data_IF_718281228073
#
_entry.id   IF_718281228073
#
_cell.length_a   1.000
_cell.length_b   1.000
_cell.length_c   1.000
_cell.angle_alpha   90.00
_cell.angle_beta   90.00
_cell.angle_gamma   90.00
#
_symmetry.space_group_name_H-M   'P 1'
#
loop_
_entity.id
_entity.type
_entity.pdbx_description
1 polymer ?
#
# COMPACT_ATOMS: atom_id res chain seq x y z
N UNK A 1 -12.76 -19.95 -11.54
CA UNK A 1 -12.99 -20.53 -12.65
C UNK A 1 -12.84 -19.69 -13.65
N UNK A 2 -10.97 -19.71 -14.16
CA UNK A 2 -11.30 -19.01 -15.65
C UNK A 2 -11.83 -19.56 -16.67
N UNK A 3 -12.65 -18.99 -17.10
CA UNK A 3 -14.04 -19.26 -18.34
C UNK A 3 -12.97 -18.86 -19.86
N UNK A 4 -12.21 -20.54 -20.15
CA UNK A 4 -11.43 -19.34 -21.11
C UNK A 4 -12.38 -19.87 -22.41
N UNK A 5 -12.25 -18.67 -23.40
CA UNK A 5 -12.72 -18.09 -24.30
C UNK A 5 -12.08 -19.44 -25.90
N UNK A 6 -13.28 -20.53 -25.96
CA UNK A 6 -12.75 -21.39 -26.81
C UNK A 6 -12.33 -20.85 -28.60
N UNK A 7 -13.24 -19.60 -28.62
CA UNK A 7 -13.35 -18.79 -30.31
C UNK A 7 -12.53 -17.36 -30.02
N UNK A 8 -12.12 -17.22 -30.66
CA UNK A 8 -11.87 -15.69 -30.77
C UNK A 8 -12.36 -15.01 -31.54
N UNK A 9 -12.73 -13.73 -32.22
CA UNK A 9 -12.94 -12.57 -33.35
C UNK A 9 -12.52 -13.16 -34.80
N UNK A 10 -10.96 -13.81 -34.89
CA UNK A 10 -10.45 -14.34 -35.66
C UNK A 10 -10.58 -15.73 -36.16
N UNK A 11 -10.75 -16.56 -35.23
CA UNK A 11 -11.54 -17.94 -35.80
C UNK A 11 -12.87 -17.93 -35.99
N UNK A 12 -13.52 -17.07 -35.66
CA UNK A 12 -15.08 -16.98 -36.02
C UNK A 12 -15.10 -16.25 -37.74
N UNK A 13 -13.83 -15.82 -38.19
CA UNK A 13 -13.97 -15.07 -39.57
C UNK A 13 -12.94 -16.00 -40.37
N UNK A 14 -12.35 -16.80 -39.84
CA UNK A 14 -11.48 -17.65 -40.63
C UNK A 14 -12.24 -19.03 -41.12
N UNK A 15 -13.18 -19.10 -40.15
CA UNK A 15 -13.76 -20.75 -39.83
C UNK A 15 -14.24 -21.10 -41.41
N UNK A 16 -14.28 -21.89 -41.88
CA UNK A 16 -14.92 -22.49 -43.27
C UNK A 16 -16.00 -23.26 -43.29
N UNK A 17 -17.33 -23.07 -43.35
CA UNK A 17 -18.29 -24.60 -43.69
C UNK A 17 -18.27 -25.13 -44.75
N UNK A 18 -18.30 -26.47 -44.40
CA UNK A 18 -18.37 -27.30 -45.70
C UNK A 18 -19.93 -27.04 -46.06
N UNK A 19 -20.48 -26.89 -47.73
CA UNK A 19 -21.73 -26.54 -47.98
C UNK A 19 -22.48 -28.33 -47.95
N UNK A 20 -23.71 -28.04 -47.24
CA UNK A 20 -24.45 -29.57 -46.80
C UNK A 20 -25.72 -29.60 -47.71
N UNK A 21 -26.18 -30.18 -48.27
CA UNK A 21 -27.69 -30.38 -49.71
C UNK A 21 -28.65 -30.18 -48.42
N UNK A 22 -28.86 -29.90 -47.34
CA UNK A 22 -29.79 -29.39 -46.34
C UNK A 22 -29.25 -28.65 -45.53
N UNK A 23 -28.52 -27.91 -45.51
CA UNK A 23 -27.74 -26.48 -44.88
C UNK A 23 -28.62 -25.14 -44.68
N UNK A 24 -28.05 -24.21 -43.68
CA UNK A 24 -28.76 -23.12 -43.79
C UNK A 24 -28.10 -22.04 -44.91
N UNK A 25 -28.89 -21.09 -45.21
CA UNK A 25 -28.14 -20.18 -46.29
C UNK A 25 -26.96 -19.69 -45.71
N UNK A 26 -25.37 -20.14 -46.58
CA UNK A 26 -24.72 -19.02 -46.39
C UNK A 26 -24.40 -17.64 -45.86
N UNK A 27 -25.54 -16.76 -46.66
CA UNK A 27 -25.57 -15.80 -46.28
C UNK A 27 -25.96 -15.31 -44.96
N UNK A 28 -27.07 -15.94 -44.85
CA UNK A 28 -27.79 -15.44 -43.35
C UNK A 28 -26.63 -16.15 -42.32
N UNK A 29 -25.89 -17.18 -42.46
CA UNK A 29 -24.69 -17.23 -41.21
C UNK A 29 -23.99 -16.52 -41.69
N UNK A 30 -23.19 -15.84 -42.83
CA UNK A 30 -22.19 -14.92 -42.82
C UNK A 30 -23.14 -13.69 -41.56
N UNK A 31 -23.68 -12.78 -42.49
CA UNK A 31 -24.29 -11.90 -41.09
C UNK A 31 -24.78 -12.45 -40.16
N UNK A 32 -25.15 -13.61 -39.38
CA UNK A 32 -25.23 -13.87 -37.97
C UNK A 32 -23.71 -13.63 -37.50
N UNK A 33 -23.10 -14.49 -38.03
CA UNK A 33 -21.31 -14.88 -37.79
C UNK A 33 -20.85 -12.91 -37.48
N UNK A 34 -20.72 -12.12 -38.14
CA UNK A 34 -20.58 -10.98 -38.24
C UNK A 34 -20.89 -10.16 -36.54
N UNK A 35 -22.56 -10.73 -36.52
CA UNK A 35 -23.01 -10.16 -35.43
C UNK A 35 -22.34 -10.69 -34.02
N UNK A 36 -22.13 -11.51 -33.99
CA UNK A 36 -21.22 -12.71 -33.09
C UNK A 36 -19.51 -11.88 -33.19
N UNK A 37 -19.04 -11.55 -34.32
CA UNK A 37 -17.92 -11.47 -33.96
C UNK A 37 -17.78 -9.77 -33.46
N UNK A 38 -18.94 -9.13 -33.60
CA UNK A 38 -18.57 -7.56 -33.11
C UNK A 38 -18.93 -8.03 -31.10
N UNK A 39 -19.71 -8.81 -30.98
CA UNK A 39 -19.95 -9.09 -29.50
C UNK A 39 -18.53 -9.59 -29.27
N UNK A 40 -17.56 -10.54 -29.85
CA UNK A 40 -16.44 -10.99 -29.33
C UNK A 40 -15.17 -10.18 -29.01
N UNK A 41 -15.67 -9.16 -29.76
CA UNK A 41 -14.78 -8.03 -30.37
C UNK A 41 -14.71 -7.16 -28.97
N UNK A 42 -15.97 -6.74 -28.86
CA UNK A 42 -16.20 -5.91 -27.20
C UNK A 42 -15.98 -6.88 -26.04
N UNK A 43 -16.01 -7.83 -25.86
CA UNK A 43 -15.47 -8.73 -24.59
C UNK A 43 -13.67 -9.33 -24.64
N UNK A 44 -13.55 -9.03 -25.62
CA UNK A 44 -11.68 -9.26 -25.76
C UNK A 44 -11.25 -7.61 -25.47
N UNK A 45 -12.00 -6.62 -25.83
CA UNK A 45 -11.34 -5.85 -25.47
C UNK A 45 -11.88 -5.19 -23.63
N UNK A 46 -13.00 -5.28 -23.18
CA UNK A 46 -13.53 -5.17 -22.19
C UNK A 46 -12.44 -6.10 -21.39
N UNK A 47 -12.13 -7.74 -21.54
CA UNK A 47 -11.52 -7.86 -21.10
C UNK A 47 -9.95 -7.79 -20.94
N UNK A 48 -9.73 -6.97 -22.26
CA UNK A 48 -7.99 -6.81 -21.93
C UNK A 48 -8.11 -5.14 -20.63
N UNK A 49 -9.03 -4.42 -20.15
CA UNK A 49 -9.87 -3.36 -20.07
C UNK A 49 -9.80 -3.90 -18.01
N UNK A 50 -9.81 -4.89 -18.16
CA UNK A 50 -10.51 -4.98 -16.74
C UNK A 50 -8.76 -5.60 -16.28
N UNK A 51 -8.11 -6.75 -17.65
CA UNK A 51 -6.49 -6.89 -17.11
C UNK A 51 -5.86 -5.92 -16.20
N UNK A 52 -5.98 -4.71 -17.25
CA UNK A 52 -5.17 -3.99 -16.97
C UNK A 52 -5.61 -3.48 -15.48
N UNK A 53 -6.55 -2.74 -15.27
CA UNK A 53 -7.26 -2.22 -14.47
C UNK A 53 -6.91 -3.33 -13.19
N UNK A 54 -6.94 -4.15 -13.04
CA UNK A 54 -6.46 -5.56 -12.30
C UNK A 54 -4.69 -5.58 -11.98
N UNK A 55 -4.13 -5.41 -12.90
CA UNK A 55 -2.56 -4.61 -12.91
C UNK A 55 -2.52 -3.59 -11.95
N UNK A 56 -3.07 -2.60 -12.22
CA UNK A 56 -2.94 -1.20 -11.65
C UNK A 56 -3.16 -0.86 -10.15
N UNK A 57 -4.43 -1.97 -10.07
CA UNK A 57 -4.92 -2.27 -8.42
C UNK A 57 -4.19 -2.77 -7.35
N UNK A 58 -3.94 -3.60 -8.19
CA UNK A 58 -3.20 -4.58 -7.28
C UNK A 58 -1.36 -3.89 -7.51
N UNK A 59 -0.80 -3.11 -7.76
CA UNK A 59 0.51 -2.36 -7.72
C UNK A 59 0.27 -1.20 -6.86
N UNK A 60 -1.39 -0.61 -6.69
CA UNK A 60 -1.64 0.40 -5.88
C UNK A 60 -1.52 -0.14 -4.25
N UNK A 61 -2.14 -1.83 -4.27
CA UNK A 61 -2.42 -2.25 -3.30
C UNK A 61 -0.96 -2.55 -2.46
N UNK A 62 -0.25 -2.93 -3.06
CA UNK A 62 1.25 -3.13 -2.80
C UNK A 62 1.96 -1.94 -1.97
N UNK A 63 1.90 -0.55 -2.67
CA UNK A 63 2.30 0.55 -2.16
C UNK A 63 1.71 1.07 -1.15
N UNK A 64 0.13 0.65 -1.28
CA UNK A 64 -0.47 1.04 0.17
C UNK A 64 0.08 0.36 1.09
N UNK A 65 -0.04 -0.91 1.08
CA UNK A 65 0.67 -1.73 2.45
C UNK A 65 1.82 -1.18 2.66
N UNK A 66 2.84 -1.33 1.79
CA UNK A 66 4.18 -0.62 1.99
C UNK A 66 4.31 0.56 3.13
N UNK A 67 3.37 1.67 2.17
CA UNK A 67 3.35 2.68 2.73
C UNK A 67 2.46 2.51 4.53
N UNK A 68 1.61 1.89 4.65
CA UNK A 68 0.71 1.80 5.76
C UNK A 68 1.86 1.01 7.16
N UNK A 69 2.69 0.32 6.34
CA UNK A 69 4.18 -0.84 6.83
C UNK A 69 4.38 0.00 7.74
N UNK A 70 5.57 1.17 6.52
CA UNK A 70 6.20 2.50 7.22
C UNK A 70 5.91 3.25 8.00
N UNK A 71 4.56 3.38 7.65
CA UNK A 71 3.64 4.53 8.93
C UNK A 71 3.68 4.21 9.90
N UNK A 72 3.39 2.32 10.15
CA UNK A 72 3.12 1.67 11.55
C UNK A 72 4.46 1.19 11.79
N UNK A 73 5.73 1.30 11.59
CA UNK A 73 6.72 1.43 11.86
C UNK A 73 7.21 2.42 12.79
N UNK A 74 7.30 4.12 11.79
CA UNK A 74 7.01 5.15 12.49
C UNK A 74 6.33 5.90 13.67
N UNK A 75 4.98 5.45 13.38
CA UNK A 75 4.11 5.03 14.72
C UNK A 75 4.53 4.67 16.02
N UNK A 76 5.14 3.45 15.48
CA UNK A 76 5.23 2.60 16.87
C UNK A 76 6.76 3.72 17.65
N UNK A 77 7.75 3.85 16.80
CA UNK A 77 8.84 4.64 17.00
C UNK A 77 8.72 6.00 17.81
N UNK A 78 7.58 6.66 17.30
CA UNK A 78 7.22 7.86 17.94
C UNK A 78 6.22 7.37 19.35
N UNK A 79 5.29 6.65 19.59
CA UNK A 79 4.88 6.08 20.52
C UNK A 79 5.52 5.62 21.63
N UNK A 80 6.68 4.81 21.16
CA UNK A 80 7.81 4.72 22.38
C UNK A 80 8.72 5.66 22.63
N UNK A 81 9.05 6.77 21.98
CA UNK A 81 9.64 7.89 22.22
C UNK A 81 8.86 8.55 23.36
N UNK A 82 7.30 8.76 22.77
CA UNK A 82 6.26 9.62 23.51
C UNK A 82 5.69 8.63 25.04
N UNK A 83 6.00 7.09 25.16
CA UNK A 83 5.77 6.98 26.09
C UNK A 83 7.25 7.22 27.13
N UNK A 84 8.29 7.14 26.94
CA UNK A 84 9.43 7.49 27.35
C UNK A 84 9.57 8.74 27.65
N UNK A 85 9.03 9.84 26.92
CA UNK A 85 8.32 11.34 27.65
C UNK A 85 7.71 11.46 28.43
N UNK A 86 6.77 10.51 28.40
CA UNK A 86 4.92 10.73 29.58
C UNK A 86 5.47 10.55 30.73
N UNK A 87 6.81 9.77 31.19
CA UNK A 87 7.18 9.71 32.64
C UNK A 87 8.27 11.18 32.69
N UNK A 88 8.70 12.00 31.83
CA UNK A 88 9.11 13.33 31.75
C UNK A 88 8.32 14.18 33.31
N UNK A 89 7.75 13.66 34.06
CA UNK A 89 6.90 13.62 35.47
C UNK A 89 8.04 13.74 35.95
N UNK A 90 9.47 12.59 35.68
CA UNK A 90 10.35 11.70 36.66
C UNK A 90 11.49 12.51 36.07
N UNK A 91 11.78 12.74 34.93
CA UNK A 91 12.89 13.64 34.67
C UNK A 91 12.62 15.14 35.11
N UNK A 92 11.09 15.88 35.32
CA UNK A 92 10.78 16.79 36.01
C UNK A 92 11.72 16.68 37.87
N UNK A 93 11.01 15.71 38.03
CA UNK A 93 11.46 15.57 39.24
C UNK A 93 13.09 15.43 39.80
N UNK A 94 13.52 14.32 39.23
CA UNK A 94 14.96 14.04 38.92
C UNK A 94 15.88 15.69 39.24
N UNK A 95 15.68 16.53 37.78
CA UNK A 95 16.16 17.75 37.43
C UNK A 95 15.96 18.22 38.93
N UNK A 96 15.02 18.17 39.64
CA UNK A 96 14.68 19.09 40.52
C UNK A 96 14.86 19.05 42.03
N UNK A 97 15.14 17.54 42.47
CA UNK A 97 16.17 16.66 42.93
C UNK A 97 17.20 16.73 42.96
N UNK A 98 17.78 16.86 41.71
CA UNK A 98 19.53 17.06 41.32
C UNK A 98 19.72 18.46 41.46
N UNK A 99 18.92 19.46 41.53
CA UNK A 99 19.30 20.70 41.78
C UNK A 99 19.12 20.87 43.35
N UNK A 100 18.38 20.26 44.11
CA UNK A 100 18.08 20.53 45.30
C UNK A 100 19.74 20.03 46.34
N UNK A 101 19.78 19.14 45.56
CA UNK A 101 21.40 18.63 45.71
C UNK A 101 22.63 18.92 45.76
N UNK A 102 22.46 19.82 44.47
CA UNK A 102 23.52 20.73 43.86
C UNK A 102 23.26 21.89 45.37
N UNK A 103 22.28 22.55 45.20
CA UNK A 103 22.25 23.30 46.56
C UNK A 103 23.10 23.04 48.22
N UNK A 104 22.35 21.81 48.24
CA UNK A 104 23.26 21.17 49.46
C UNK A 104 24.59 21.09 49.55
N UNK A 105 24.96 20.85 48.17
CA UNK A 105 26.44 20.74 48.24
C UNK A 105 27.05 22.14 48.14
N UNK A 106 26.76 22.90 47.67
CA UNK A 106 27.36 24.29 47.40
C UNK A 106 27.10 24.97 48.99
N UNK A 107 26.09 25.00 49.82
CA UNK A 107 26.36 25.24 50.85
C UNK A 107 27.52 24.88 51.68
N UNK A 108 27.23 23.50 51.29
CA UNK A 108 27.98 22.39 52.11
C UNK A 108 29.82 22.97 52.24
N UNK A 109 30.26 23.37 50.56
CA UNK A 109 31.20 23.82 50.33
C UNK A 109 31.53 25.23 50.63
N UNK A 110 30.71 25.78 50.53
CA UNK A 110 30.89 27.40 51.73
C UNK A 110 31.54 27.31 52.97
N UNK A 111 30.43 25.81 53.59
CA UNK A 111 30.78 26.08 55.19
C UNK A 111 31.55 25.78 55.25
N UNK A 112 32.83 25.31 54.45
CA UNK A 112 33.95 24.28 55.04
C UNK A 112 35.17 25.66 54.01
N UNK A 113 34.98 26.89 53.92
CA UNK A 113 35.28 28.06 53.15
C UNK A 113 35.82 27.99 52.13
N UNK A 114 35.47 27.01 51.48
CA UNK A 114 35.77 26.71 49.48
C UNK A 114 35.03 27.84 48.91
N UNK A 115 35.55 28.23 48.51
CA UNK A 115 34.52 29.54 47.54
C UNK A 115 34.34 28.77 45.97
N UNK A 116 33.42 28.39 45.83
CA UNK A 116 32.88 27.71 44.69
C UNK A 116 33.24 28.13 42.86
N UNK A 117 33.66 29.32 43.05
CA UNK A 117 33.65 30.43 41.80
C UNK A 117 35.31 30.17 41.85
N UNK A 118 35.77 29.88 42.81
CA UNK A 118 37.53 29.74 42.77
C UNK A 118 38.02 28.47 42.02
N UNK A 119 37.32 27.25 41.90
CA UNK A 119 37.18 25.97 41.40
C UNK A 119 36.85 26.18 39.66
N UNK A 120 38.21 26.48 39.14
CA UNK A 120 37.79 25.97 37.58
C UNK A 120 38.30 24.69 37.25
#
# INVERSE_FOLDING_TARGET
>A
MATKLNLTSQKILDERFPGVPRGYDPLIVDQFLDKIIQDYLVIESNELIDKQEIEALRNELARLKEENYTLSVENGKYKNRLENIRDGSGVTRDNMELIRTIDKYEKYLYSIGVDINSIK
#
